data_IF_875145716920
#
_entry.id   IF_875145716920
#
_cell.length_a   1.000
_cell.length_b   1.000
_cell.length_c   1.000
_cell.angle_alpha   90.00
_cell.angle_beta   90.00
_cell.angle_gamma   90.00
#
_symmetry.space_group_name_H-M   'P 1'
#
loop_
_entity.id
_entity.type
_entity.pdbx_description
1 polymer ?
#
# COMPACT_ATOMS: atom_id res chain seq x y z
N UNK A 1 -24.59 23.29 -23.52
CA UNK A 1 -25.27 22.25 -23.12
C UNK A 1 -25.51 22.47 -21.84
N UNK A 2 -27.05 21.58 -21.14
CA UNK A 2 -26.53 21.49 -19.56
C UNK A 2 -25.96 20.97 -19.18
N UNK A 3 -25.75 21.26 -17.77
CA UNK A 3 -24.45 20.72 -16.92
C UNK A 3 -24.96 19.25 -16.52
N UNK A 4 -23.82 18.61 -16.71
CA UNK A 4 -23.64 16.96 -16.39
C UNK A 4 -22.60 16.33 -15.40
N UNK A 5 -22.60 15.44 -14.48
CA UNK A 5 -21.94 14.90 -14.35
C UNK A 5 -21.63 13.93 -14.79
N UNK A 6 -20.63 13.42 -15.32
CA UNK A 6 -20.73 12.02 -16.66
C UNK A 6 -19.95 10.62 -15.69
N UNK A 7 -19.07 11.11 -14.85
CA UNK A 7 -17.67 10.24 -14.25
C UNK A 7 -17.19 10.53 -13.39
N UNK A 8 -16.35 10.10 -11.94
CA UNK A 8 -15.68 9.76 -10.89
C UNK A 8 -14.26 9.08 -10.99
N UNK A 9 -12.97 9.57 -10.78
CA UNK A 9 -11.92 9.06 -10.47
C UNK A 9 -10.90 9.57 -9.88
N UNK A 10 -10.96 8.48 -9.00
CA UNK A 10 -10.68 7.27 -8.89
C UNK A 10 -11.80 6.57 -8.32
N UNK A 11 -12.30 5.37 -8.95
CA UNK A 11 -13.75 4.90 -8.36
C UNK A 11 -13.64 4.27 -7.00
N UNK A 12 -12.07 4.52 -6.05
CA UNK A 12 -11.79 4.44 -4.78
C UNK A 12 -11.40 5.48 -4.30
N UNK A 13 -11.78 5.61 -2.76
CA UNK A 13 -11.05 6.71 -2.16
C UNK A 13 -11.08 6.32 -0.83
N UNK A 14 -10.17 6.69 0.10
CA UNK A 14 -10.59 6.86 1.78
C UNK A 14 -10.51 8.33 2.03
N UNK A 15 -10.98 8.45 2.98
CA UNK A 15 -10.81 10.08 3.61
C UNK A 15 -9.78 10.92 3.30
N UNK A 16 -9.39 12.27 2.81
CA UNK A 16 -8.93 12.87 2.56
C UNK A 16 -8.17 12.60 1.57
N UNK A 17 -8.49 11.61 0.37
CA UNK A 17 -8.26 11.50 -0.80
C UNK A 17 -9.25 12.08 -1.99
N UNK A 18 -8.37 12.41 -3.10
CA UNK A 18 -8.61 13.68 -3.98
C UNK A 18 -9.29 12.42 -4.98
N UNK A 19 -10.58 13.01 -5.28
CA UNK A 19 -11.20 12.77 -6.52
C UNK A 19 -11.16 13.61 -7.18
N UNK A 20 -11.75 12.96 -8.76
CA UNK A 20 -11.80 13.97 -9.85
C UNK A 20 -13.77 14.31 -10.31
N UNK A 21 -14.21 14.73 -10.49
CA UNK A 21 -15.71 14.59 -11.35
C UNK A 21 -15.52 15.12 -12.75
N UNK A 22 -15.42 14.56 -14.05
CA UNK A 22 -15.45 14.35 -14.59
C UNK A 22 -17.22 15.00 -15.43
N UNK A 23 -17.55 15.99 -16.58
CA UNK A 23 -18.54 16.39 -16.78
C UNK A 23 -18.55 17.47 -17.99
N UNK A 24 -19.62 18.00 -18.20
CA UNK A 24 -19.73 19.30 -19.13
C UNK A 24 -20.38 20.18 -18.51
N UNK A 25 -20.10 21.29 -18.91
CA UNK A 25 -21.29 22.98 -18.68
C UNK A 25 -20.96 23.16 -16.75
N UNK A 26 -19.92 22.63 -16.06
CA UNK A 26 -19.87 23.10 -14.61
C UNK A 26 -19.72 24.27 -14.38
N UNK A 27 -20.73 25.29 -13.72
CA UNK A 27 -20.77 26.25 -13.11
C UNK A 27 -19.27 26.71 -12.35
N UNK A 28 -18.58 27.42 -13.55
CA UNK A 28 -17.45 28.26 -13.08
C UNK A 28 -17.27 29.45 -13.07
N UNK A 29 -17.96 29.90 -13.70
CA UNK A 29 -18.23 31.49 -13.90
C UNK A 29 -18.75 32.83 -12.72
N UNK A 30 -19.34 31.91 -11.10
CA UNK A 30 -19.55 32.09 -10.40
C UNK A 30 -18.24 32.73 -9.41
N UNK A 31 -18.16 34.04 -8.62
CA UNK A 31 -17.33 34.16 -7.00
C UNK A 31 -17.05 33.07 -6.43
N UNK A 32 -17.73 32.18 -6.62
CA UNK A 32 -17.24 30.65 -5.36
C UNK A 32 -18.26 29.30 -6.52
N UNK A 33 -16.67 29.05 -5.65
CA UNK A 33 -16.43 27.60 -6.37
C UNK A 33 -17.32 26.68 -6.33
N UNK A 34 -17.86 25.46 -7.35
CA UNK A 34 -18.85 24.81 -7.17
C UNK A 34 -19.17 23.83 -5.79
N UNK A 35 -20.68 23.99 -5.36
CA UNK A 35 -20.47 23.19 -4.28
C UNK A 35 -20.46 21.70 -4.38
N UNK A 36 -19.57 20.99 -4.01
CA UNK A 36 -19.89 19.19 -4.11
C UNK A 36 -20.45 18.59 -2.86
N UNK A 37 -20.94 17.77 -3.12
CA UNK A 37 -21.43 16.60 -1.99
C UNK A 37 -21.14 15.47 -2.51
N UNK A 38 -20.77 14.66 -1.44
CA UNK A 38 -20.26 12.85 -1.46
C UNK A 38 -21.30 12.39 -0.41
N UNK A 39 -22.65 11.56 -0.96
CA UNK A 39 -23.77 11.61 -0.08
C UNK A 39 -24.46 13.06 0.56
N UNK A 40 -24.33 13.19 1.83
CA UNK A 40 -25.20 14.75 2.79
C UNK A 40 -24.00 15.28 3.20
N UNK A 41 -22.39 14.57 2.64
CA UNK A 41 -21.03 15.41 3.36
C UNK A 41 -21.07 16.44 2.40
N UNK A 42 -20.61 17.22 2.82
CA UNK A 42 -19.94 18.65 2.22
C UNK A 42 -18.39 18.54 1.38
N UNK A 43 -18.23 18.15 0.31
CA UNK A 43 -16.52 18.23 -0.06
C UNK A 43 -15.92 19.45 -0.49
N UNK A 44 -14.55 19.33 -0.09
CA UNK A 44 -13.65 20.50 -0.13
C UNK A 44 -13.34 20.53 -1.74
N UNK A 45 -13.62 21.14 -2.57
CA UNK A 45 -12.93 21.59 -3.74
C UNK A 45 -11.74 22.20 -3.76
N UNK A 46 -10.98 21.70 -4.67
CA UNK A 46 -9.42 22.15 -4.60
C UNK A 46 -9.18 22.17 -6.36
N UNK A 47 -9.74 21.81 -7.07
CA UNK A 47 -10.05 22.94 -8.68
C UNK A 47 -11.06 22.93 -8.96
N UNK A 48 -11.43 23.41 -10.44
CA UNK A 48 -12.46 23.09 -11.37
C UNK A 48 -12.43 24.07 -12.29
N UNK A 49 -13.09 23.25 -13.40
CA UNK A 49 -13.26 24.47 -14.74
C UNK A 49 -14.41 23.51 -15.17
N UNK A 50 -14.65 23.90 -16.45
CA UNK A 50 -15.72 23.45 -16.92
C UNK A 50 -16.40 21.99 -17.14
N UNK A 51 -15.61 21.16 -17.30
CA UNK A 51 -15.41 19.85 -17.23
C UNK A 51 -14.83 19.35 -16.06
N UNK A 52 -14.15 19.49 -15.61
CA UNK A 52 -13.41 18.84 -14.75
C UNK A 52 -13.63 19.78 -13.18
N UNK A 53 -14.19 18.57 -12.05
CA UNK A 53 -13.93 19.27 -10.24
C UNK A 53 -13.15 18.56 -9.72
N UNK A 54 -12.08 18.47 -8.98
CA UNK A 54 -11.53 18.06 -7.90
C UNK A 54 -11.61 18.40 -6.73
N UNK A 55 -12.76 17.14 -5.70
CA UNK A 55 -12.47 17.52 -4.54
C UNK A 55 -11.61 16.48 -3.51
N UNK A 56 -11.79 17.09 -2.41
CA UNK A 56 -11.45 15.82 -1.22
C UNK A 56 -12.66 15.38 -0.51
N UNK A 57 -12.08 13.97 -0.32
CA UNK A 57 -13.01 13.10 0.47
C UNK A 57 -13.51 13.94 1.61
N UNK A 58 -14.77 13.90 2.62
CA UNK A 58 -14.96 14.91 3.76
C UNK A 58 -14.61 13.09 4.61
N UNK A 59 -14.00 14.23 6.13
CA UNK A 59 -13.90 12.73 6.88
C UNK A 59 -15.64 12.37 7.54
N UNK A 60 -15.31 11.05 8.17
CA UNK A 60 -16.85 10.38 8.52
C UNK A 60 -18.00 9.84 7.58
N UNK A 61 -17.53 9.50 6.18
CA UNK A 61 -18.17 8.56 5.65
C UNK A 61 -18.22 7.08 6.29
N UNK A 62 -19.04 6.65 6.38
CA UNK A 62 -19.38 5.09 6.77
C UNK A 62 -18.52 4.45 5.95
N UNK A 63 -18.37 4.65 4.78
CA UNK A 63 -17.69 3.35 3.78
C UNK A 63 -18.87 3.01 2.65
N UNK A 64 -18.54 2.26 1.62
CA UNK A 64 -19.76 1.86 0.58
C UNK A 64 -19.36 3.10 -1.10
N UNK A 65 -20.67 2.28 -1.53
CA UNK A 65 -20.94 3.31 -2.59
C UNK A 65 -21.14 4.82 -2.27
N UNK A 66 -20.84 5.69 -2.35
CA UNK A 66 -21.31 7.31 -2.47
C UNK A 66 -21.81 8.02 -3.44
N UNK A 67 -22.84 8.66 -3.92
CA UNK A 67 -23.30 9.29 -4.54
C UNK A 67 -22.33 10.94 -4.44
N UNK A 68 -22.05 11.06 -5.94
CA UNK A 68 -21.55 12.75 -5.38
C UNK A 68 -22.28 13.45 -6.28
N UNK A 69 -22.83 14.90 -5.91
CA UNK A 69 -23.54 15.55 -6.59
C UNK A 69 -23.04 16.94 -6.36
N UNK A 70 -23.21 17.79 -7.19
CA UNK A 70 -23.16 19.40 -7.31
C UNK A 70 -24.20 20.31 -7.94
N UNK A 71 -24.09 21.40 -6.83
CA UNK A 71 -25.37 21.72 -6.47
C UNK A 71 -25.63 22.65 -8.20
N UNK A 72 -26.48 22.48 -9.06
CA UNK A 72 -27.29 23.01 -10.20
C UNK A 72 -26.75 22.27 -11.21
N UNK A 73 -26.13 20.82 -11.15
CA UNK A 73 -25.71 20.11 -12.25
C UNK A 73 -26.76 19.03 -12.46
N UNK A 74 -26.87 18.31 -13.32
CA UNK A 74 -27.74 17.26 -13.34
C UNK A 74 -26.73 16.09 -13.49
N UNK A 75 -27.06 14.70 -13.18
CA UNK A 75 -26.75 13.44 -12.97
C UNK A 75 -25.65 13.29 -11.44
N UNK A 76 -25.28 12.28 -11.35
CA UNK A 76 -24.75 11.61 -10.58
C UNK A 76 -23.60 10.40 -10.49
N UNK A 77 -22.63 10.16 -10.25
CA UNK A 77 -21.69 9.49 -10.31
C UNK A 77 -21.54 8.84 -9.03
N UNK A 78 -20.59 7.49 -8.74
CA UNK A 78 -20.67 6.46 -7.43
C UNK A 78 -19.73 6.87 -7.34
N UNK A 79 -18.48 6.89 -6.06
CA UNK A 79 -17.27 7.06 -5.83
C UNK A 79 -17.54 5.56 -4.48
N UNK A 80 -16.74 4.55 -4.51
CA UNK A 80 -17.00 3.50 -3.10
C UNK A 80 -16.04 4.36 -2.24
N UNK A 81 -16.33 4.41 -1.11
CA UNK A 81 -15.11 4.54 0.18
C UNK A 81 -14.91 3.46 0.55
N UNK A 82 -13.64 3.50 0.79
CA UNK A 82 -12.68 2.26 1.61
C UNK A 82 -13.56 2.31 2.90
N UNK A 83 -14.27 1.24 3.64
CA UNK A 83 -14.01 1.78 5.19
C UNK A 83 -12.85 1.30 6.52
N UNK A 84 -12.55 1.71 7.29
CA UNK A 84 -11.65 1.62 8.54
C UNK A 84 -12.23 0.41 8.83
N UNK A 85 -10.75 -0.45 8.65
CA UNK A 85 -10.76 -2.37 9.02
C UNK A 85 -10.35 -1.97 10.32
N UNK A 86 -9.25 -1.51 10.39
CA UNK A 86 -8.61 -1.70 11.74
C UNK A 86 -7.77 -0.25 12.18
N UNK A 87 -7.85 0.12 13.80
CA UNK A 87 -7.54 1.57 13.86
C UNK A 87 -6.22 1.74 14.75
N UNK A 88 -5.41 2.44 15.39
CA UNK A 88 -4.37 2.68 16.11
C UNK A 88 -3.72 1.87 16.19
N UNK A 89 -2.94 1.68 14.92
CA UNK A 89 -1.78 1.13 14.19
C UNK A 89 -0.46 2.10 14.41
N UNK A 90 0.79 1.40 14.04
CA UNK A 90 2.33 1.86 13.23
C UNK A 90 2.55 1.06 12.65
N UNK A 91 1.97 1.22 11.32
CA UNK A 91 2.26 0.31 10.02
C UNK A 91 3.34 1.18 9.39
N UNK A 92 3.74 0.42 8.73
CA UNK A 92 5.38 0.90 8.01
C UNK A 92 5.87 0.48 7.09
N UNK A 93 5.24 -0.94 6.37
CA UNK A 93 5.35 -1.71 5.52
C UNK A 93 3.79 -2.00 5.02
N UNK A 94 3.72 -2.87 4.08
CA UNK A 94 2.25 -3.42 3.62
C UNK A 94 2.32 -4.62 5.10
N UNK A 95 0.78 -4.64 5.25
CA UNK A 95 0.57 -6.07 5.83
C UNK A 95 -0.24 -6.78 5.40
N UNK A 96 -0.30 -7.77 5.90
CA UNK A 96 0.04 -9.57 5.24
C UNK A 96 -1.02 -10.13 5.62
N UNK A 97 -1.54 -11.15 4.93
CA UNK A 97 -2.76 -11.90 5.21
C UNK A 97 -2.74 -13.17 5.34
N UNK A 98 -3.01 -14.18 6.12
CA UNK A 98 -2.65 -15.87 6.19
C UNK A 98 -3.97 -16.15 5.02
N UNK A 99 -3.53 -17.80 5.12
CA UNK A 99 -4.29 -18.29 4.31
C UNK A 99 -5.97 -18.46 4.77
N UNK A 100 -6.54 -18.03 6.27
CA UNK A 100 -7.83 -17.60 6.85
C UNK A 100 -8.01 -16.54 6.89
N UNK A 101 -7.91 -15.74 5.85
CA UNK A 101 -8.20 -14.13 5.46
C UNK A 101 -8.00 -13.47 6.90
N UNK A 102 -7.01 -13.55 7.90
CA UNK A 102 -6.58 -12.60 8.98
C UNK A 102 -5.57 -11.81 8.26
N UNK A 103 -5.54 -10.75 8.79
CA UNK A 103 -4.91 -9.24 8.70
C UNK A 103 -3.84 -9.41 9.44
N UNK A 104 -2.09 -9.52 9.56
CA UNK A 104 -1.39 -8.95 10.37
C UNK A 104 -0.94 -7.62 9.94
N UNK A 105 -1.00 -6.65 11.12
CA UNK A 105 -0.57 -5.61 10.59
C UNK A 105 0.30 -5.13 12.57
N UNK A 106 1.51 -4.20 12.39
CA UNK A 106 2.66 -3.70 13.08
C UNK A 106 2.02 -2.79 13.58
N UNK A 107 2.50 -2.59 15.06
CA UNK A 107 2.82 -1.71 15.78
C UNK A 107 3.99 -0.78 16.24
N UNK A 108 4.99 -0.25 15.57
CA UNK A 108 6.45 -0.74 15.37
C UNK A 108 7.08 0.31 16.16
N UNK A 109 5.96 1.75 16.83
CA UNK A 109 6.92 2.49 17.63
C UNK A 109 7.59 3.41 17.15
N UNK A 110 8.27 4.34 18.16
CA UNK A 110 9.21 5.19 17.61
C UNK A 110 10.72 4.17 17.83
N UNK A 111 12.06 4.55 17.02
CA UNK A 111 12.93 4.47 17.35
C UNK A 111 13.33 3.72 18.65
N UNK A 112 13.80 2.56 18.53
CA UNK A 112 14.39 1.51 19.61
C UNK A 112 13.43 1.92 21.13
N UNK A 113 11.69 2.19 20.89
CA UNK A 113 10.68 1.77 21.63
C UNK A 113 10.08 0.49 21.67
N UNK A 114 10.36 -0.20 23.47
CA UNK A 114 9.74 -1.26 23.60
C UNK A 114 8.02 -0.79 23.47
N UNK A 115 7.10 -1.51 22.91
CA UNK A 115 5.81 -1.30 22.89
C UNK A 115 4.75 -2.17 23.19
N UNK A 116 3.69 -2.03 23.70
CA UNK A 116 3.14 -2.97 24.24
C UNK A 116 2.39 -4.26 23.63
N UNK A 117 2.54 -4.20 22.38
CA UNK A 117 1.70 -4.93 21.50
C UNK A 117 3.01 -4.56 19.96
N UNK A 118 3.17 -5.66 19.45
CA UNK A 118 4.30 -5.68 18.12
C UNK A 118 3.48 -5.73 17.25
N UNK A 119 2.44 -6.45 17.14
CA UNK A 119 1.49 -7.30 16.15
C UNK A 119 0.35 -7.22 16.14
N UNK A 120 -0.73 -6.82 15.88
CA UNK A 120 -1.96 -7.06 15.66
C UNK A 120 -2.45 -7.93 14.88
N UNK A 121 -3.21 -8.75 15.21
CA UNK A 121 -4.14 -9.89 13.96
C UNK A 121 -5.41 -8.98 14.47
N UNK A 122 -6.49 -9.12 12.79
CA UNK A 122 -7.29 -8.69 12.64
C UNK A 122 -8.32 -9.76 11.80
N UNK A 123 -9.13 -10.24 12.43
CA UNK A 123 -10.09 -11.03 11.87
C UNK A 123 -10.68 -10.89 11.04
N UNK A 124 -10.84 -11.11 9.99
CA UNK A 124 -12.27 -11.01 8.62
C UNK A 124 -13.34 -10.35 9.44
N UNK A 125 -14.18 -10.56 10.36
CA UNK A 125 -15.08 -9.35 10.78
C UNK A 125 -14.64 -8.16 11.56
N UNK A 126 -13.29 -8.02 11.67
CA UNK A 126 -12.84 -6.87 11.87
C UNK A 126 -12.05 -6.79 13.54
N UNK A 127 -12.52 -8.00 14.62
CA UNK A 127 -12.08 -8.11 15.48
C UNK A 127 -10.47 -8.29 15.42
N UNK A 128 -9.87 -7.03 16.48
CA UNK A 128 -8.33 -6.98 16.37
C UNK A 128 -8.15 -7.63 17.98
N UNK A 129 -6.83 -8.57 18.36
CA UNK A 129 -6.52 -9.11 19.03
C UNK A 129 -4.68 -8.61 18.97
N UNK A 130 -4.32 -9.18 20.62
CA UNK A 130 -2.62 -8.75 20.28
C UNK A 130 -2.28 -10.15 19.73
N UNK A 131 -1.75 -10.29 18.64
CA UNK A 131 -0.50 -11.64 18.41
C UNK A 131 0.30 -12.03 18.48
N UNK A 132 1.48 -10.62 18.88
CA UNK A 132 2.60 -10.98 19.54
C UNK A 132 2.80 -9.61 20.05
N UNK A 133 4.07 -9.87 21.39
CA UNK A 133 4.73 -8.61 22.16
C UNK A 133 6.19 -9.03 21.80
N UNK A 134 6.75 -7.59 22.40
CA UNK A 134 8.14 -8.06 22.56
C UNK A 134 9.69 -7.74 21.32
N UNK A 135 8.84 -7.30 20.13
CA UNK A 135 9.38 -7.20 19.27
C UNK A 135 9.83 -5.75 19.39
N UNK A 136 11.12 -5.16 19.00
CA UNK A 136 11.20 -3.49 19.25
C UNK A 136 11.55 -3.10 17.34
N UNK A 137 10.42 -2.35 16.95
CA UNK A 137 10.54 -1.65 15.90
C UNK A 137 10.12 -2.77 14.63
N UNK A 138 9.02 -3.74 15.03
CA UNK A 138 8.60 -4.79 14.00
C UNK A 138 8.14 -3.44 12.28
N UNK A 139 8.79 -4.08 11.13
CA UNK A 139 8.78 -3.31 10.14
C UNK A 139 7.82 -4.09 9.11
N UNK A 140 8.84 -4.96 8.45
CA UNK A 140 8.49 -5.77 7.36
C UNK A 140 7.88 -7.22 7.95
N UNK A 141 6.18 -7.30 7.53
CA UNK A 141 6.22 -8.85 7.68
C UNK A 141 5.94 -9.68 6.25
N UNK A 142 6.23 -10.78 6.41
CA UNK A 142 6.03 -12.15 5.11
C UNK A 142 5.52 -13.58 6.05
N UNK A 143 4.79 -14.21 5.32
CA UNK A 143 4.14 -15.45 5.81
C UNK A 143 5.34 -16.35 5.14
N UNK A 144 5.68 -17.14 5.70
CA UNK A 144 6.75 -18.38 5.10
C UNK A 144 6.09 -19.32 4.90
N UNK A 145 6.31 -20.56 4.27
CA UNK A 145 5.70 -20.85 3.64
C UNK A 145 5.44 -22.53 4.64
N UNK A 146 5.74 -22.23 5.90
CA UNK A 146 5.46 -22.93 7.29
C UNK A 146 4.02 -22.74 7.71
N UNK A 147 3.80 -21.14 7.54
CA UNK A 147 2.66 -20.81 7.84
C UNK A 147 2.73 -19.27 9.05
N UNK A 148 4.50 -19.76 9.36
CA UNK A 148 4.52 -18.76 10.27
C UNK A 148 5.07 -17.17 9.60
N UNK A 149 5.08 -16.29 10.89
CA UNK A 149 4.69 -15.14 10.54
C UNK A 149 6.33 -14.70 10.67
N UNK A 150 7.20 -13.75 9.50
CA UNK A 150 8.17 -13.35 9.56
C UNK A 150 8.62 -11.98 9.86
N UNK A 151 9.36 -11.66 10.61
CA UNK A 151 9.27 -10.05 10.81
C UNK A 151 10.66 -9.55 11.20
N UNK A 152 10.70 -8.72 10.28
CA UNK A 152 12.14 -7.84 10.52
C UNK A 152 12.14 -6.85 11.37
N UNK A 153 13.54 -6.40 12.56
CA UNK A 153 13.48 -5.45 13.71
C UNK A 153 14.49 -4.47 12.80
N UNK A 154 14.32 -3.54 12.34
CA UNK A 154 15.10 -2.66 11.58
C UNK A 154 16.05 -2.01 12.58
N UNK A 155 15.50 -1.93 14.07
CA UNK A 155 16.20 -1.44 15.26
C UNK A 155 17.19 -2.42 15.23
N UNK A 156 16.95 -3.88 15.54
CA UNK A 156 18.14 -5.33 15.81
C UNK A 156 19.12 -5.21 15.24
N UNK A 157 18.62 -5.02 13.85
CA UNK A 157 19.53 -5.54 12.21
C UNK A 157 18.91 -7.47 12.10
N UNK A 158 17.45 -7.67 12.68
CA UNK A 158 17.59 -9.34 12.94
C UNK A 158 16.16 -9.64 11.94
N UNK A 159 16.01 -10.88 11.64
CA UNK A 159 14.37 -10.96 10.70
C UNK A 159 13.76 -12.03 12.04
N UNK A 160 13.36 -11.72 13.00
CA UNK A 160 12.03 -13.26 13.54
C UNK A 160 10.98 -14.26 12.61
N UNK A 161 11.09 -15.07 13.16
CA UNK A 161 9.66 -16.10 13.59
C UNK A 161 8.88 -16.27 14.30
N UNK A 162 8.15 -15.83 14.22
CA UNK A 162 7.06 -15.61 15.26
C UNK A 162 6.34 -16.85 14.92
N UNK A 163 5.48 -17.76 15.48
CA UNK A 163 5.04 -18.85 15.54
C UNK A 163 3.36 -18.42 15.77
N UNK A 164 2.47 -19.58 15.29
CA UNK A 164 0.84 -19.80 15.67
C UNK A 164 0.64 -19.24 16.47
N UNK A 165 0.93 -19.50 18.09
CA UNK A 165 0.86 -19.18 19.24
C UNK A 165 1.67 -17.65 19.94
N UNK A 166 2.14 -17.01 19.11
CA UNK A 166 2.76 -15.75 19.18
C UNK A 166 4.44 -16.41 19.68
N UNK A 167 4.76 -16.95 19.85
CA UNK A 167 6.25 -17.20 20.62
C UNK A 167 7.52 -16.54 19.02
N UNK A 168 8.23 -16.17 19.89
CA UNK A 168 9.14 -15.46 18.74
C UNK A 168 10.55 -16.25 18.79
N UNK A 169 11.30 -16.44 18.07
CA UNK A 169 12.50 -17.01 18.06
C UNK A 169 13.24 -16.43 16.60
N UNK A 170 14.56 -15.92 16.95
CA UNK A 170 15.60 -15.52 15.81
C UNK A 170 15.59 -16.00 15.25
N UNK A 171 15.79 -15.80 13.51
CA UNK A 171 16.03 -16.51 12.63
C UNK A 171 17.10 -15.75 11.48
N UNK A 172 17.31 -14.60 11.57
CA UNK A 172 18.32 -14.05 10.65
C UNK A 172 18.81 -12.77 11.52
N UNK A 173 20.06 -13.26 11.35
CA UNK A 173 21.00 -11.34 12.33
C UNK A 173 21.88 -10.77 11.25
N UNK A 174 22.43 -9.79 11.83
CA UNK A 174 23.15 -8.93 11.27
C UNK A 174 22.88 -8.63 9.67
N UNK A 175 21.74 -8.14 9.48
CA UNK A 175 21.33 -7.74 8.39
C UNK A 175 21.05 -6.15 7.79
N UNK A 176 21.83 -5.42 8.90
CA UNK A 176 22.11 -3.97 8.71
C UNK A 176 20.64 -3.16 9.54
N UNK A 177 20.01 -3.07 8.60
CA UNK A 177 18.37 -1.85 9.10
C UNK A 177 17.34 -2.92 7.97
N UNK A 178 16.74 -4.02 8.50
CA UNK A 178 16.44 -5.16 7.68
C UNK A 178 14.65 -4.30 7.46
N UNK A 179 14.25 -3.99 6.20
CA UNK A 179 13.20 -3.23 5.83
C UNK A 179 11.73 -4.01 5.16
N UNK A 180 12.38 -4.71 4.41
CA UNK A 180 11.50 -5.32 3.28
C UNK A 180 11.54 -7.12 3.60
N UNK A 181 10.83 -7.71 3.59
CA UNK A 181 10.29 -9.24 3.77
C UNK A 181 9.69 -9.71 2.19
N UNK A 182 10.16 -10.69 1.85
CA UNK A 182 9.51 -11.63 0.67
C UNK A 182 9.66 -13.07 0.25
N UNK A 183 9.02 -13.67 0.50
CA UNK A 183 9.55 -15.55 0.13
C UNK A 183 9.09 -15.36 -1.45
N UNK A 184 9.94 -16.19 -1.42
CA UNK A 184 9.56 -17.12 -2.94
C UNK A 184 9.09 -18.25 -2.86
N UNK A 185 8.55 -18.28 -4.21
CA UNK A 185 7.53 -19.85 -4.06
C UNK A 185 8.57 -21.49 -3.49
N UNK A 186 9.81 -21.19 -3.54
CA UNK A 186 10.81 -22.45 -2.92
C UNK A 186 10.76 -22.25 -1.69
N UNK A 187 10.59 -21.34 -1.10
CA UNK A 187 10.65 -20.69 0.25
C UNK A 187 11.84 -20.06 0.37
N UNK A 188 12.40 -19.56 0.23
CA UNK A 188 13.63 -18.54 0.48
C UNK A 188 13.25 -17.69 0.72
N UNK A 189 13.61 -16.66 1.88
CA UNK A 189 13.37 -15.74 2.32
C UNK A 189 14.52 -14.19 1.89
N UNK A 190 13.30 -13.21 1.07
CA UNK A 190 14.71 -12.27 1.04
C UNK A 190 14.80 -11.11 1.22
N UNK A 191 15.43 -10.27 2.00
CA UNK A 191 15.16 -8.87 2.71
C UNK A 191 16.23 -8.32 2.12
N UNK A 192 15.34 -6.90 1.82
CA UNK A 192 15.46 -5.61 1.86
C UNK A 192 16.24 -5.13 3.05
N UNK A 193 17.72 -4.22 2.89
CA UNK A 193 18.50 -3.86 4.01
C UNK A 193 18.05 -2.37 3.41
N UNK A 194 18.28 -1.25 4.33
CA UNK A 194 17.71 0.37 4.23
C UNK A 194 19.24 0.97 3.32
N UNK A 195 20.39 0.54 3.66
CA UNK A 195 21.82 0.48 2.46
C UNK A 195 21.83 0.32 0.94
N UNK A 196 20.79 -0.72 0.91
CA UNK A 196 21.00 -0.94 -0.72
C UNK A 196 20.95 -2.23 -0.74
N UNK A 197 21.38 -3.18 0.13
CA UNK A 197 21.69 -4.79 -0.29
C UNK A 197 20.02 -5.43 0.08
N UNK A 198 19.70 -6.49 -1.38
CA UNK A 198 19.00 -7.54 -1.18
C UNK A 198 19.50 -8.89 -0.45
N UNK A 199 19.66 -9.01 0.24
CA UNK A 199 20.01 -10.17 0.86
C UNK A 199 18.78 -11.74 0.58
N UNK A 200 19.36 -12.38 0.20
CA UNK A 200 18.76 -13.96 0.09
C UNK A 200 18.85 -14.80 1.42
N UNK A 201 18.35 -14.97 2.16
CA UNK A 201 18.08 -16.19 3.60
C UNK A 201 17.43 -17.08 3.31
N UNK A 202 18.57 -18.42 3.82
CA UNK A 202 18.23 -19.85 3.38
C UNK A 202 17.67 -19.91 4.81
N UNK A 203 17.19 -21.73 4.32
CA UNK A 203 16.19 -22.46 5.64
C UNK A 203 16.82 -22.26 7.05
N UNK A 204 18.78 -22.38 6.94
CA UNK A 204 19.37 -22.04 7.95
C UNK A 204 19.45 -20.73 8.89
N UNK A 205 18.76 -19.77 8.25
CA UNK A 205 18.44 -18.04 9.13
C UNK A 205 20.53 -17.65 8.34
N UNK A 206 20.82 -18.25 7.20
CA UNK A 206 22.39 -17.71 7.04
C UNK A 206 21.98 -16.49 5.23
N UNK A 207 22.63 -15.23 5.94
CA UNK A 207 21.89 -14.81 4.59
C UNK A 207 23.32 -14.17 3.62
N UNK A 208 22.93 -13.98 2.17
CA UNK A 208 24.03 -13.76 1.62
C UNK A 208 23.24 -12.93 0.58
N UNK A 209 23.92 -12.17 -0.01
CA UNK A 209 24.06 -10.71 -0.73
C UNK A 209 23.82 -11.11 -1.96
N UNK A 210 22.65 -10.97 -2.91
CA UNK A 210 21.79 -11.38 -4.08
C UNK A 210 21.60 -10.03 -4.83
N UNK A 211 21.34 -9.04 -4.94
CA UNK A 211 21.45 -7.97 -5.32
C UNK A 211 21.55 -6.39 -4.61
N UNK A 212 22.10 -5.73 -5.32
CA UNK A 212 22.40 -3.83 -4.74
C UNK A 212 21.36 -3.16 -5.78
N UNK A 213 21.07 -2.14 -4.73
CA UNK A 213 19.81 -0.93 -5.35
C UNK A 213 20.37 0.46 -4.42
N UNK A 214 20.33 1.67 -5.14
CA UNK A 214 20.25 2.79 -4.05
C UNK A 214 19.59 2.78 -2.76
N UNK A 215 20.13 3.03 -2.03
CA UNK A 215 19.92 3.02 -0.67
C UNK A 215 18.87 3.82 -0.61
N UNK A 216 17.91 3.31 0.23
CA UNK A 216 16.49 3.90 0.88
C UNK A 216 16.32 5.04 1.99
N UNK A 217 15.69 6.14 2.05
CA UNK A 217 15.29 6.94 2.77
C UNK A 217 14.42 6.44 3.63
N UNK A 218 13.29 5.65 3.61
CA UNK A 218 12.88 5.13 4.59
C UNK A 218 12.48 3.15 4.34
N UNK A 219 11.44 2.66 4.17
CA UNK A 219 11.36 0.99 4.05
C UNK A 219 11.83 0.37 2.71
N UNK A 220 12.68 -0.32 2.17
CA UNK A 220 12.32 -0.98 1.31
C UNK A 220 11.22 -2.07 1.33
N UNK A 221 9.98 -1.90 0.19
CA UNK A 221 9.32 -2.76 0.16
C UNK A 221 9.25 -4.25 -1.12
N UNK A 222 9.08 -5.33 -1.10
CA UNK A 222 9.26 -6.18 -1.56
C UNK A 222 8.15 -7.12 -1.77
N UNK A 223 8.24 -7.83 -3.11
CA UNK A 223 7.17 -8.42 -3.69
C UNK A 223 7.75 -9.54 -5.00
N UNK A 224 6.87 -10.71 -4.84
CA UNK A 224 7.73 -11.79 -6.44
C UNK A 224 6.21 -11.60 -7.11
N UNK A 225 6.80 -11.31 -8.16
CA UNK A 225 5.74 -11.22 -9.17
C UNK A 225 5.15 -12.66 -9.71
N UNK A 226 4.27 -13.14 -10.61
CA UNK A 226 3.99 -14.24 -11.14
C UNK A 226 5.05 -15.03 -12.09
N UNK A 227 6.26 -13.61 -12.53
CA UNK A 227 7.19 -14.12 -13.58
C UNK A 227 8.27 -14.78 -12.69
N UNK A 228 8.34 -15.06 -11.51
CA UNK A 228 9.25 -15.40 -10.12
C UNK A 228 10.14 -14.53 -10.22
N UNK A 229 10.06 -13.26 -10.63
CA UNK A 229 11.02 -11.63 -10.45
C UNK A 229 10.52 -11.23 -9.09
N UNK A 230 11.85 -10.61 -7.98
CA UNK A 230 11.37 -9.77 -7.09
C UNK A 230 11.26 -8.76 -7.90
N UNK A 231 10.28 -7.63 -6.77
CA UNK A 231 10.04 -6.59 -7.18
C UNK A 231 9.91 -5.57 -6.10
N UNK A 232 10.97 -4.45 -6.25
CA UNK A 232 10.88 -3.51 -5.48
C UNK A 232 10.92 -2.18 -5.37
N UNK A 233 10.26 -1.49 -4.35
CA UNK A 233 10.04 0.04 -4.32
C UNK A 233 10.82 0.14 -3.21
N UNK A 234 11.24 1.66 -3.33
CA UNK A 234 12.22 2.43 -1.99
C UNK A 234 11.88 3.44 -2.60
N UNK A 235 11.39 4.80 -1.48
CA UNK A 235 11.98 5.94 -2.08
C UNK A 235 13.40 6.78 -1.83
N UNK A 236 13.84 7.50 -2.29
CA UNK A 236 15.23 8.25 -2.76
C UNK A 236 15.17 9.30 -2.07
N UNK A 237 16.36 10.20 -2.34
CA UNK A 237 16.01 11.49 -2.42
C UNK A 237 15.70 11.98 -4.43
N UNK A 238 15.59 11.08 -4.69
CA UNK A 238 15.17 11.71 -6.03
C UNK A 238 13.97 12.00 -6.05
N UNK A 239 13.81 12.86 -7.18
CA UNK A 239 12.21 13.71 -7.40
C UNK A 239 11.86 12.72 -7.94
N UNK A 240 11.59 11.63 -8.49
CA UNK A 240 11.44 10.59 -9.22
C UNK A 240 12.01 9.66 -8.72
N UNK A 241 11.43 8.09 -8.03
CA UNK A 241 11.77 7.48 -7.38
C UNK A 241 11.44 5.77 -8.65
N UNK A 242 12.16 4.81 -8.67
CA UNK A 242 11.86 3.64 -9.68
C UNK A 242 10.88 2.53 -8.99
N UNK A 243 10.73 1.49 -9.46
CA UNK A 243 10.38 0.03 -9.04
C UNK A 243 11.06 -0.64 -9.70
N UNK A 244 12.21 -1.46 -8.88
CA UNK A 244 13.06 -2.19 -9.75
C UNK A 244 12.26 -3.65 -9.74
N UNK A 245 12.55 -4.35 -10.86
CA UNK A 245 12.83 -6.01 -11.25
C UNK A 245 14.45 -6.50 -10.18
N UNK A 246 14.11 -7.59 -9.88
CA UNK A 246 15.42 -8.45 -9.76
C UNK A 246 15.15 -9.52 -10.23
N UNK A 247 15.80 -10.48 -11.01
CA UNK A 247 16.00 -11.47 -11.91
C UNK A 247 16.45 -12.68 -10.82
N UNK A 248 16.33 -14.03 -11.10
CA UNK A 248 16.38 -14.87 -10.01
C UNK A 248 18.15 -15.49 -10.05
N UNK A 249 18.87 -14.25 -10.81
CA UNK A 249 20.62 -14.74 -11.14
C UNK A 249 20.80 -13.05 -10.22
N UNK A 250 20.40 -12.33 -9.46
CA UNK A 250 20.34 -10.81 -9.14
C UNK A 250 20.63 -9.58 -10.04
N UNK A 251 20.12 -9.83 -11.69
CA UNK A 251 20.13 -8.83 -12.36
C UNK A 251 19.24 -8.25 -12.33
N UNK A 252 19.78 -7.11 -12.05
CA UNK A 252 18.81 -5.35 -11.25
C UNK A 252 18.28 -4.85 -13.12
N UNK A 253 16.90 -4.84 -13.19
CA UNK A 253 16.13 -3.89 -14.10
C UNK A 253 15.45 -2.86 -13.45
N UNK A 254 15.05 -1.70 -14.56
CA UNK A 254 13.95 -0.96 -13.87
C UNK A 254 12.80 -1.21 -14.73
N UNK A 255 11.45 -1.54 -13.63
CA UNK A 255 10.15 -1.64 -14.05
C UNK A 255 9.40 -0.64 -14.88
N UNK A 256 9.94 0.41 -13.81
CA UNK A 256 9.18 1.70 -13.80
C UNK A 256 9.79 2.90 -13.28
N UNK A 257 9.62 4.51 -14.00
CA UNK A 257 10.54 5.08 -13.11
C UNK A 257 9.14 6.43 -13.33
N UNK A 258 9.13 6.69 -12.01
CA UNK A 258 7.80 8.38 -12.11
C UNK A 258 7.29 8.30 -11.43
N UNK A 259 7.10 7.45 -10.17
CA UNK A 259 7.07 7.62 -8.85
C UNK A 259 7.47 8.91 -8.08
N UNK A 260 6.85 9.57 -7.25
CA UNK A 260 7.69 10.94 -6.46
C UNK A 260 7.92 9.90 -5.03
N UNK A 261 7.24 9.05 -4.33
CA UNK A 261 7.12 8.65 -2.94
C UNK A 261 6.69 6.78 -3.26
N UNK A 262 6.82 5.92 -3.73
CA UNK A 262 6.67 4.93 -3.95
C UNK A 262 6.69 4.06 -2.46
N UNK A 263 5.98 3.45 -1.98
CA UNK A 263 5.49 2.98 -0.67
C UNK A 263 5.48 1.47 -0.66
N UNK A 264 4.80 0.59 -0.10
CA UNK A 264 4.34 -0.98 0.11
C UNK A 264 4.00 -1.10 -1.65
N UNK A 265 4.16 -2.32 -2.17
CA UNK A 265 4.45 -2.77 -3.48
C UNK A 265 3.35 -4.35 -3.27
N UNK A 266 2.62 -4.89 -4.04
CA UNK A 266 1.74 -5.90 -3.47
C UNK A 266 1.40 -6.47 -5.41
N UNK A 267 1.30 -7.96 -5.50
CA UNK A 267 0.58 -7.89 -6.87
C UNK A 267 -0.98 -9.25 -6.62
N UNK A 268 -1.82 -8.44 -7.08
CA UNK A 268 -3.14 -9.06 -7.15
C UNK A 268 -3.01 -10.38 -7.66
N UNK A 269 -4.18 -11.30 -7.36
CA UNK A 269 -4.24 -12.54 -8.14
C UNK A 269 -4.27 -12.76 -9.60
N UNK A 270 -4.81 -12.01 -10.58
CA UNK A 270 -4.40 -11.72 -11.71
C UNK A 270 -3.10 -11.63 -12.42
N UNK A 271 -2.15 -11.00 -11.45
CA UNK A 271 -0.70 -10.70 -11.65
C UNK A 271 -0.29 -9.56 -12.17
N UNK A 272 -1.30 -8.72 -11.89
CA UNK A 272 -1.18 -7.16 -11.88
C UNK A 272 -0.54 -6.29 -10.74
N UNK A 273 0.70 -5.45 -11.01
CA UNK A 273 1.49 -4.71 -9.76
C UNK A 273 0.76 -3.54 -9.37
N UNK A 274 0.64 -3.87 -8.05
CA UNK A 274 -0.06 -2.38 -7.11
C UNK A 274 1.23 -1.78 -6.60
N UNK A 275 1.22 -0.46 -6.71
CA UNK A 275 2.17 0.23 -5.92
C UNK A 275 1.75 1.56 -5.34
N UNK A 276 2.21 1.76 -3.94
CA UNK A 276 2.18 2.60 -3.16
C UNK A 276 2.23 4.23 -3.23
N UNK A 277 1.14 5.20 -3.69
CA UNK A 277 2.06 6.32 -3.94
C UNK A 277 1.31 7.46 -3.09
N UNK A 278 3.10 7.99 -1.70
CA UNK A 278 2.68 8.69 -1.27
C UNK A 278 2.60 9.96 -1.06
N UNK A 279 3.27 10.34 -2.38
CA UNK A 279 3.59 11.71 -2.84
C UNK A 279 2.55 12.96 -2.52
N UNK A 280 2.27 13.71 -2.00
CA UNK A 280 1.09 14.83 -1.77
C UNK A 280 0.94 15.47 -3.08
N UNK A 281 -0.62 15.32 -3.47
CA UNK A 281 -1.18 15.33 -4.54
C UNK A 281 -1.74 14.51 -5.40
N UNK A 282 -1.20 13.24 -5.31
CA UNK A 282 -1.41 12.15 -6.32
C UNK A 282 -1.02 11.09 -5.56
N UNK A 283 -1.15 11.28 -4.28
CA UNK A 283 -1.28 10.07 -3.26
C UNK A 283 -2.22 9.01 -3.44
N UNK A 284 -2.04 7.73 -3.37
CA UNK A 284 -2.76 7.01 -3.61
C UNK A 284 -2.32 5.14 -4.15
N UNK A 285 -2.93 4.42 -4.31
CA UNK A 285 -2.73 2.94 -4.83
C UNK A 285 -3.22 3.28 -6.67
N UNK A 286 -1.79 2.83 -6.75
CA UNK A 286 -1.51 2.90 -8.37
C UNK A 286 -1.90 1.47 -9.20
N UNK A 287 -2.16 0.92 -10.29
CA UNK A 287 -1.91 0.14 -10.76
C UNK A 287 -0.70 0.22 -11.87
N UNK A 288 0.18 -0.75 -12.25
CA UNK A 288 1.29 -0.22 -12.70
C UNK A 288 0.81 -1.47 -13.83
N UNK A 289 0.23 -1.61 -14.96
CA UNK A 289 -0.03 -2.48 -16.43
C UNK A 289 0.86 -3.31 -16.17
N UNK A 290 0.93 -4.74 -16.59
CA UNK A 290 1.57 -5.58 -17.37
C UNK A 290 2.27 -5.21 -18.52
N UNK A 291 3.59 -4.56 -18.92
CA UNK A 291 3.92 -4.12 -20.09
C UNK A 291 4.31 -5.62 -21.21
N UNK A 292 4.83 -5.14 -22.15
CA UNK A 292 4.41 -6.65 -23.15
C UNK A 292 5.62 -7.26 -22.78
N UNK A 293 6.83 -7.46 -22.01
CA UNK A 293 8.13 -7.90 -21.16
C UNK A 293 8.08 -7.73 -20.27
N UNK A 294 7.15 -7.11 -19.56
CA UNK A 294 7.33 -7.17 -17.91
C UNK A 294 8.23 -5.58 -17.98
N UNK A 295 8.56 -5.00 -18.89
CA UNK A 295 9.60 -3.56 -18.94
C UNK A 295 9.05 -2.47 -19.75
N UNK A 296 7.70 -2.62 -19.87
CA UNK A 296 7.43 -1.18 -20.68
C UNK A 296 7.60 0.28 -19.93
N UNK A 297 8.27 0.99 -20.50
CA UNK A 297 8.81 2.37 -19.65
C UNK A 297 7.60 3.36 -19.91
N UNK A 298 7.17 3.52 -20.82
CA UNK A 298 5.52 3.84 -20.97
C UNK A 298 4.49 3.51 -20.59
N UNK A 299 4.42 2.88 -19.69
CA UNK A 299 3.02 2.30 -18.92
C UNK A 299 2.85 3.58 -18.04
N UNK A 300 1.77 3.84 -18.12
CA UNK A 300 0.99 4.93 -17.54
C UNK A 300 0.06 4.24 -16.46
N UNK A 301 0.88 4.08 -15.35
CA UNK A 301 0.14 3.93 -13.81
C UNK A 301 -1.54 4.35 -13.55
N UNK A 302 -2.28 3.29 -13.20
CA UNK A 302 -3.34 3.80 -13.14
C UNK A 302 -3.70 3.37 -12.00
N UNK A 303 -4.41 5.26 -11.23
CA UNK A 303 -4.85 5.91 -9.81
C UNK A 303 -6.42 4.40 -9.66
N UNK A 304 -6.36 3.71 -8.83
CA UNK A 304 -7.35 3.07 -8.74
C UNK A 304 -7.86 3.28 -7.11
N UNK A 305 -7.17 3.97 -6.13
CA UNK A 305 -7.44 4.38 -4.83
C UNK A 305 -7.00 5.80 -4.67
N UNK A 306 -8.00 6.96 -4.10
CA UNK A 306 -7.28 7.97 -4.12
C UNK A 306 -7.12 8.33 -2.17
N UNK A 307 -6.15 8.40 -1.71
CA UNK A 307 -6.02 8.49 -0.25
C UNK A 307 -4.44 8.74 -0.11
N UNK A 308 -4.26 9.97 1.17
CA UNK A 308 -2.96 10.58 1.75
C UNK A 308 -2.55 9.41 2.41
N UNK A 309 -1.09 9.34 2.47
CA UNK A 309 -0.50 8.91 3.84
C UNK A 309 -0.43 7.60 3.88
N UNK A 310 -1.03 6.70 2.67
CA UNK A 310 -0.44 5.08 2.48
C UNK A 310 0.75 4.51 2.47
N UNK A 311 0.49 3.32 3.25
CA UNK A 311 2.36 2.76 3.55
C UNK A 311 2.05 1.88 2.67
N UNK A 312 1.22 1.07 3.05
CA UNK A 312 1.37 -0.56 2.11
C UNK A 312 -0.01 -1.03 2.20
N UNK A 313 -0.27 -1.97 1.32
CA UNK A 313 -1.11 -2.21 0.25
C UNK A 313 -0.66 -4.30 0.19
N UNK A 314 -2.08 -5.15 0.84
CA UNK A 314 -1.89 -6.22 0.89
C UNK A 314 -3.73 -7.07 -0.03
N UNK A 315 -3.27 -7.84 -0.52
CA UNK A 315 -4.70 -8.81 -1.35
C UNK A 315 -4.86 -10.13 -0.45
N UNK A 316 -5.54 -10.42 0.24
CA UNK A 316 -6.03 -11.61 0.90
C UNK A 316 -6.20 -12.73 -0.46
N UNK A 317 -6.63 -13.92 0.39
CA UNK A 317 -6.77 -14.97 -0.77
C UNK A 317 -8.28 -15.34 -0.97
N UNK A 318 -9.16 -14.56 -0.04
CA UNK A 318 -10.63 -13.97 -0.33
C UNK A 318 -11.13 -13.34 -1.20
N UNK A 319 -10.15 -12.43 -1.81
CA UNK A 319 -9.99 -11.47 -3.18
C UNK A 319 -10.60 -10.44 -2.06
N UNK A 320 -10.39 -10.03 -0.83
CA UNK A 320 -10.23 -8.97 0.32
C UNK A 320 -8.62 -8.50 -0.23
N UNK A 321 -9.09 -6.76 -0.05
CA UNK A 321 -8.06 -6.12 -0.29
C UNK A 321 -8.08 -4.61 0.52
N UNK A 322 -6.75 -4.42 1.42
CA UNK A 322 -6.73 -3.80 2.13
C UNK A 322 -5.15 -2.88 1.75
N UNK A 323 -5.80 -1.06 2.09
CA UNK A 323 -4.76 -0.36 2.06
C UNK A 323 -4.53 0.22 3.59
N UNK A 324 -3.10 0.52 4.21
CA UNK A 324 -3.10 1.03 5.20
C UNK A 324 -2.31 2.34 4.66
N UNK A 325 -2.96 3.31 5.97
CA UNK A 325 -2.27 4.58 6.05
C UNK A 325 -0.85 4.31 7.50
N UNK A 326 -0.28 4.77 8.01
CA UNK A 326 0.61 4.63 9.27
C UNK A 326 -0.43 4.01 10.33
N UNK A 327 -1.83 4.76 10.29
CA UNK A 327 -2.57 4.84 11.93
C UNK A 327 -3.71 3.37 11.35
N UNK A 328 -3.84 3.34 9.99
CA UNK A 328 -5.40 2.80 9.82
C UNK A 328 -5.29 2.02 8.72
N UNK A 329 -5.72 0.91 8.77
CA UNK A 329 -5.75 0.17 7.53
C UNK A 329 -7.47 -0.28 7.12
N UNK A 330 -7.40 -0.03 5.77
CA UNK A 330 -8.57 0.33 5.21
C UNK A 330 -9.39 -1.02 4.31
N UNK A 331 -10.48 -1.56 3.99
CA UNK A 331 -11.06 -2.32 3.80
C UNK A 331 -11.68 -2.06 2.08
N UNK A 332 -11.20 -2.48 0.90
CA UNK A 332 -11.92 -1.96 0.37
C UNK A 332 -13.00 -3.49 0.18
N UNK A 333 -14.31 -2.86 -0.34
CA UNK A 333 -15.25 -3.81 -0.31
C UNK A 333 -15.60 -4.26 -1.64
N UNK A 334 -15.70 -5.22 -2.74
CA UNK A 334 -16.21 -4.90 -4.07
C UNK A 334 -17.40 -5.06 -3.79
N UNK A 335 -18.05 -3.81 -4.45
CA UNK A 335 -19.80 -3.75 -4.74
C UNK A 335 -20.08 -5.35 -5.83
N UNK A 336 -20.98 -5.95 -5.04
CA UNK A 336 -21.41 -6.92 -5.82
C UNK A 336 -21.51 -6.61 -7.20
#
# INVERSE_FOLDING_TARGET
MPARVAAVRPLWAIESGRITVEGSGFPIDQPQLPKVYLGESSARVVYASATRIAALVPAGLEGGRTPIRIDGVSGDAPVDIAAPFATGLHQVDNPVFDRSDNLYVTYSGTRGQQVPVSIFRVRPDGTRETFCTGLVNPTSMAIGPDGDLYVSSRFEGTVYRVMQDGEIAPFATDLGIPCGLAFDREGTLFVGDRSGTIFRVDRAGQATAHASLPSSVAAFHLAFGPDEALYVSAPTLSPYDSVFKIGRDGAVAIRYTGFGRPQGIAFDQRGDLFVVEALAGVSGLYRLPPGNDGNDPNAVPELMLAGPSLVGVAFGPNGSVVVCSNDTAYRLSRSA
#
